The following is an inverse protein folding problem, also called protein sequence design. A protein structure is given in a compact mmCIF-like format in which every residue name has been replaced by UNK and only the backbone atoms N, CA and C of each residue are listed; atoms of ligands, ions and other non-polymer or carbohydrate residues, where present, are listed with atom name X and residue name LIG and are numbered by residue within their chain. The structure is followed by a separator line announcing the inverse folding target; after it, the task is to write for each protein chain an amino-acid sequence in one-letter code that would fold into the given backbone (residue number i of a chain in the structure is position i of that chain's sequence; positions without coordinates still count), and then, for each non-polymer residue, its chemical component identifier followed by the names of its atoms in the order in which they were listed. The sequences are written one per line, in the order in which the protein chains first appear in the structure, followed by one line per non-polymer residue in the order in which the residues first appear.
data_IF_120574151191
#
_entry.id   IF_120574151191
#
_cell.length_a   1.000
_cell.length_b   1.000
_cell.length_c   1.000
_cell.angle_alpha   90.00
_cell.angle_beta   90.00
_cell.angle_gamma   90.00
#
_symmetry.space_group_name_H-M   'P 1'
#
loop_
_entity.id
_entity.type
_entity.pdbx_description
1 polymer ?
#
# COMPACT_ATOMS: atom_id res chain seq x y z
N UNK A 1 -46.72 -33.06 39.09
CA UNK A 1 -45.87 -34.25 40.30
C UNK A 1 -44.48 -34.11 39.18
N UNK A 2 -43.47 -33.11 39.47
CA UNK A 2 -41.96 -33.56 40.30
C UNK A 2 -41.78 -34.99 39.61
N UNK A 3 -40.69 -34.85 39.69
CA UNK A 3 -39.48 -34.28 39.94
C UNK A 3 -37.92 -34.49 38.78
N UNK A 4 -37.12 -33.47 38.75
CA UNK A 4 -35.79 -33.45 39.88
C UNK A 4 -35.11 -34.38 39.32
N UNK A 5 -33.83 -34.38 39.08
CA UNK A 5 -32.54 -33.77 40.35
C UNK A 5 -31.44 -32.96 39.10
N UNK A 6 -30.87 -32.45 40.23
CA UNK A 6 -29.90 -31.30 40.07
C UNK A 6 -28.41 -32.57 40.32
N UNK A 7 -27.27 -32.77 40.41
CA UNK A 7 -26.12 -31.91 41.01
C UNK A 7 -24.80 -32.78 40.06
N UNK A 8 -23.37 -31.85 39.85
CA UNK A 8 -22.18 -31.65 41.28
C UNK A 8 -21.46 -31.04 40.15
N UNK A 9 -21.04 -29.64 40.49
CA UNK A 9 -19.55 -29.19 39.71
C UNK A 9 -18.52 -29.78 41.06
N UNK A 10 -17.07 -29.92 40.44
CA UNK A 10 -16.02 -29.90 40.63
C UNK A 10 -15.05 -29.29 40.43
N UNK A 11 -14.62 -27.97 40.62
CA UNK A 11 -13.42 -26.87 40.27
C UNK A 11 -12.46 -27.93 41.10
N UNK A 12 -11.22 -27.79 40.42
CA UNK A 12 -9.75 -27.54 41.02
C UNK A 12 -8.90 -27.24 40.42
N UNK A 13 -8.31 -25.44 41.43
CA UNK A 13 -7.40 -24.71 40.77
C UNK A 13 -6.46 -25.25 41.87
N UNK A 14 -5.33 -25.60 41.63
CA UNK A 14 -3.96 -25.55 42.45
C UNK A 14 -2.52 -25.20 42.20
N UNK A 15 -2.01 -24.47 42.43
CA UNK A 15 -0.87 -23.37 42.13
C UNK A 15 0.31 -24.32 41.75
N UNK A 16 1.25 -24.03 40.91
CA UNK A 16 2.91 -24.45 41.42
C UNK A 16 3.38 -23.14 40.74
N UNK A 17 3.83 -22.48 41.66
CA UNK A 17 5.34 -21.80 41.26
C UNK A 17 6.72 -22.43 42.07
N UNK A 18 7.66 -22.21 41.57
CA UNK A 18 9.13 -22.39 41.57
C UNK A 18 9.93 -21.79 40.74
N UNK A 19 10.62 -20.98 41.09
CA UNK A 19 11.23 -20.19 40.54
C UNK A 19 13.20 -20.57 40.25
N UNK A 20 13.80 -19.78 39.44
CA UNK A 20 15.21 -19.80 39.46
C UNK A 20 16.28 -20.81 38.78
N UNK A 21 16.59 -20.16 37.32
CA UNK A 21 18.15 -20.19 37.03
C UNK A 21 17.79 -19.86 35.55
N UNK A 22 18.82 -18.22 35.44
CA UNK A 22 19.94 -18.51 35.22
C UNK A 22 20.49 -17.95 33.51
N UNK A 23 20.49 -17.07 33.01
CA UNK A 23 20.58 -16.74 32.16
C UNK A 23 20.58 -15.30 31.01
N UNK A 24 22.46 -14.96 31.00
CA UNK A 24 22.27 -13.67 30.76
C UNK A 24 22.28 -13.67 29.00
N UNK A 25 21.79 -12.35 28.96
CA UNK A 25 21.98 -11.67 27.39
C UNK A 25 22.17 -10.54 27.47
N UNK A 26 23.26 -9.95 27.44
CA UNK A 26 23.96 -8.91 27.09
C UNK A 26 22.92 -7.59 26.15
N UNK A 27 22.85 -6.50 27.40
CA UNK A 27 22.62 -5.75 26.26
C UNK A 27 23.42 -4.30 25.38
N UNK A 28 23.03 -4.76 24.23
CA UNK A 28 23.55 -4.35 23.03
C UNK A 28 22.76 -3.40 22.86
N UNK A 29 23.32 -2.21 23.44
CA UNK A 29 22.88 -0.45 23.21
C UNK A 29 23.20 -0.19 21.55
N UNK A 30 21.81 -0.42 20.36
CA UNK A 30 22.01 -0.22 19.53
C UNK A 30 21.63 1.97 19.69
N UNK A 31 23.03 2.06 19.76
CA UNK A 31 22.43 4.00 19.46
C UNK A 31 21.88 4.15 18.52
N UNK A 32 20.75 4.19 18.58
CA UNK A 32 19.88 5.33 17.49
C UNK A 32 20.68 6.71 17.34
N UNK A 33 21.03 6.46 15.51
CA UNK A 33 21.55 7.91 15.35
C UNK A 33 20.86 8.40 14.79
N UNK A 34 19.98 9.43 14.89
CA UNK A 34 18.90 10.43 14.57
C UNK A 34 19.62 11.04 12.74
N UNK A 35 19.74 10.54 11.81
CA UNK A 35 20.26 11.49 10.63
C UNK A 35 20.87 10.82 9.23
N UNK A 36 19.79 9.57 9.05
CA UNK A 36 19.62 9.28 7.37
C UNK A 36 18.51 9.83 7.02
N UNK A 37 19.13 10.41 5.66
CA UNK A 37 18.46 11.26 4.66
C UNK A 37 17.28 9.86 4.48
N UNK A 38 15.64 10.56 4.22
CA UNK A 38 15.16 9.72 3.21
C UNK A 38 15.20 9.54 1.78
N UNK A 39 15.88 8.43 1.33
CA UNK A 39 15.82 8.18 -0.04
C UNK A 39 14.25 7.06 -0.79
N UNK A 40 13.30 7.60 -0.99
CA UNK A 40 12.01 6.66 -1.18
C UNK A 40 12.44 5.90 -2.26
N UNK A 41 13.59 5.80 -2.73
CA UNK A 41 14.12 4.55 -3.62
C UNK A 41 14.81 3.41 -3.67
N UNK A 42 15.36 3.26 -2.19
CA UNK A 42 15.96 2.21 -1.55
C UNK A 42 14.88 1.48 -0.64
N UNK A 43 14.41 0.71 -1.39
CA UNK A 43 12.95 -0.22 -0.52
C UNK A 43 13.72 -1.81 -0.80
N UNK A 44 15.04 -2.04 -0.67
CA UNK A 44 15.54 -3.79 -0.65
C UNK A 44 15.65 -4.05 0.97
N UNK A 45 15.19 -4.88 1.60
CA UNK A 45 14.75 -5.36 2.81
C UNK A 45 13.41 -5.79 3.02
N UNK A 46 13.23 -6.48 4.45
CA UNK A 46 12.00 -6.56 5.13
C UNK A 46 10.63 -5.57 4.81
N UNK A 47 9.42 -5.23 4.80
CA UNK A 47 8.21 -4.53 4.20
C UNK A 47 9.02 -2.79 5.37
N UNK A 48 8.93 -2.39 4.77
CA UNK A 48 8.87 -0.68 5.30
C UNK A 48 7.71 -0.69 5.13
N UNK A 49 7.07 0.29 6.53
CA UNK A 49 5.95 1.11 6.74
C UNK A 49 6.08 2.89 6.45
N UNK A 50 4.98 2.84 5.84
CA UNK A 50 4.60 4.26 5.17
C UNK A 50 4.00 4.97 6.19
N UNK A 51 3.80 6.03 7.10
CA UNK A 51 3.44 6.89 7.79
C UNK A 51 4.04 8.44 7.87
N UNK A 52 3.29 9.28 8.23
CA UNK A 52 3.26 10.46 8.20
C UNK A 52 4.73 10.85 8.69
N UNK A 53 5.89 11.30 7.64
CA UNK A 53 7.19 12.43 8.47
C UNK A 53 7.04 13.77 8.41
N UNK A 54 6.86 14.39 10.15
CA UNK A 54 6.80 15.36 9.94
C UNK A 54 8.03 16.51 9.14
N UNK A 55 7.51 17.15 7.94
CA UNK A 55 8.46 17.70 6.77
C UNK A 55 8.78 19.36 7.66
N UNK A 56 9.99 19.88 7.36
CA UNK A 56 11.01 20.92 7.23
C UNK A 56 10.24 21.82 6.36
N UNK A 57 9.56 22.54 6.38
CA UNK A 57 9.39 23.67 5.88
C UNK A 57 10.11 23.90 4.32
N UNK A 58 9.23 24.50 3.32
CA UNK A 58 9.17 24.89 2.30
C UNK A 58 10.62 26.02 1.76
N UNK A 59 11.49 26.22 0.86
CA UNK A 59 11.93 27.59 0.32
C UNK A 59 11.66 27.40 -0.99
N UNK A 60 11.44 28.06 -1.79
CA UNK A 60 11.30 28.87 -3.39
C UNK A 60 12.36 28.77 -3.95
N UNK A 61 12.70 28.49 -5.14
CA UNK A 61 13.84 28.77 -5.74
C UNK A 61 13.67 29.99 -6.95
N UNK A 62 14.58 31.09 -6.71
CA UNK A 62 14.25 32.08 -7.43
C UNK A 62 15.22 32.11 -8.57
N UNK A 63 14.79 32.09 -9.58
CA UNK A 63 15.19 32.08 -11.24
C UNK A 63 15.98 33.71 -11.43
N UNK A 64 17.45 33.82 -12.05
CA UNK A 64 17.98 34.81 -12.60
C UNK A 64 18.51 34.30 -13.92
N UNK A 65 18.15 34.92 -14.82
CA UNK A 65 18.72 35.09 -16.32
C UNK A 65 20.32 35.23 -16.72
N UNK A 66 20.94 34.79 -17.82
CA UNK A 66 20.98 35.83 -18.93
C UNK A 66 21.89 35.27 -20.16
N UNK A 67 21.43 35.20 -21.41
CA UNK A 67 22.04 34.90 -22.37
C UNK A 67 23.50 34.96 -23.32
N UNK A 68 24.14 35.10 -23.64
CA UNK A 68 24.91 35.35 -25.01
C UNK A 68 26.12 34.29 -25.47
N UNK A 69 26.67 34.25 -26.66
CA UNK A 69 26.00 34.31 -28.45
C UNK A 69 27.22 32.88 -28.30
N UNK A 70 26.65 32.61 -29.91
CA UNK A 70 27.04 31.71 -31.10
C UNK A 70 28.16 31.59 -31.70
N UNK A 71 29.24 30.52 -31.68
CA UNK A 71 30.28 30.38 -32.58
C UNK A 71 30.15 29.47 -33.46
N UNK A 72 30.23 29.32 -34.60
CA UNK A 72 30.47 28.81 -35.28
C UNK A 72 31.43 28.11 -35.69
N UNK A 73 31.69 26.96 -36.09
CA UNK A 73 32.63 26.02 -36.49
C UNK A 73 32.13 24.89 -37.11
N UNK A 74 33.52 24.54 -38.22
CA UNK A 74 33.26 23.52 -39.08
C UNK A 74 32.43 22.04 -38.75
N UNK A 75 31.87 21.86 -40.13
CA UNK A 75 31.15 20.41 -39.96
C UNK A 75 31.91 19.09 -39.51
N UNK A 76 30.83 18.47 -38.63
CA UNK A 76 31.09 16.95 -38.02
C UNK A 76 29.54 16.27 -38.29
N UNK A 77 30.21 14.76 -38.69
CA UNK A 77 29.07 13.93 -39.36
C UNK A 77 28.03 13.75 -38.86
N UNK A 78 26.90 13.19 -39.49
CA UNK A 78 25.71 13.07 -39.55
C UNK A 78 24.83 12.98 -38.37
N UNK A 79 24.47 13.98 -37.71
CA UNK A 79 23.84 14.25 -36.35
C UNK A 79 22.45 12.46 -36.26
N UNK A 80 22.81 11.81 -35.60
CA UNK A 80 22.33 10.59 -35.68
C UNK A 80 20.79 11.19 -34.46
N UNK A 81 19.50 10.60 -35.68
CA UNK A 81 18.85 11.11 -34.82
C UNK A 81 17.93 11.02 -33.27
N UNK A 82 18.35 11.64 -32.44
CA UNK A 82 18.24 11.35 -31.01
C UNK A 82 17.21 10.24 -30.67
N UNK A 83 17.41 9.53 -30.14
CA UNK A 83 16.14 8.25 -29.79
C UNK A 83 15.19 9.33 -29.50
N UNK A 84 13.94 8.70 -29.99
CA UNK A 84 12.73 9.83 -30.00
C UNK A 84 12.04 9.05 -28.54
N UNK A 85 12.20 10.00 -27.53
CA UNK A 85 11.73 9.80 -26.10
C UNK A 85 10.16 9.45 -26.31
N UNK A 86 9.90 8.56 -25.79
CA UNK A 86 8.55 7.83 -26.20
C UNK A 86 7.79 8.75 -24.77
N UNK A 87 6.38 8.25 -25.52
CA UNK A 87 5.70 9.04 -24.85
C UNK A 87 4.78 9.01 -23.32
N UNK A 88 5.41 9.90 -22.75
CA UNK A 88 4.94 8.94 -21.09
C UNK A 88 3.54 8.54 -21.02
N UNK A 89 3.68 7.02 -20.22
CA UNK A 89 2.64 6.21 -19.76
C UNK A 89 1.48 7.33 -18.32
N UNK A 90 0.26 7.21 -18.43
CA UNK A 90 -0.50 7.22 -17.22
C UNK A 90 -2.00 6.89 -17.52
N UNK A 91 -2.50 6.71 -16.32
CA UNK A 91 -3.82 5.54 -15.82
C UNK A 91 -4.07 5.69 -14.61
N UNK A 92 -5.19 6.16 -14.26
CA UNK A 92 -5.83 5.38 -12.98
C UNK A 92 -6.58 3.92 -13.20
N UNK A 93 -6.49 2.91 -11.85
CA UNK A 93 -7.32 1.73 -11.60
C UNK A 93 -7.76 1.88 -10.59
N UNK A 94 -9.18 0.91 -10.15
CA UNK A 94 -9.48 0.66 -8.71
C UNK A 94 -10.98 1.01 -9.13
N UNK A 95 -11.77 0.56 -7.71
CA UNK A 95 -13.25 0.73 -7.79
C UNK A 95 -13.84 1.72 -9.07
N UNK A 96 -14.79 1.22 -9.55
CA UNK A 96 -15.61 2.72 -9.78
C UNK A 96 -14.50 3.36 -11.07
N UNK A 97 -13.33 3.05 -11.28
CA UNK A 97 -12.91 3.51 -12.55
C UNK A 97 -13.10 3.07 -13.62
N UNK A 98 -13.01 3.44 -15.44
CA UNK A 98 -12.97 3.18 -16.35
C UNK A 98 -12.20 3.26 -17.42
N UNK A 99 -10.79 3.19 -17.17
CA UNK A 99 -9.54 3.83 -17.92
C UNK A 99 -8.44 3.79 -17.81
N UNK A 100 -7.91 2.88 -18.62
CA UNK A 100 -6.41 2.65 -18.61
C UNK A 100 -5.64 1.57 -17.68
N UNK A 101 -5.94 1.25 -16.69
CA UNK A 101 -5.98 0.25 -15.86
C UNK A 101 -6.94 -0.67 -15.12
N UNK A 102 -6.71 -2.08 -14.84
CA UNK A 102 -7.60 -2.81 -14.07
C UNK A 102 -7.54 -2.72 -12.58
N UNK A 103 -9.19 -3.24 -12.09
CA UNK A 103 -9.14 -3.59 -10.86
C UNK A 103 -9.52 -4.62 -10.13
N UNK A 104 -9.12 -5.78 -9.91
CA UNK A 104 -9.64 -6.97 -9.68
C UNK A 104 -9.58 -7.48 -8.05
N UNK A 105 -11.20 -8.04 -7.46
CA UNK A 105 -10.97 -8.54 -6.12
C UNK A 105 -11.28 -10.13 -6.35
N UNK A 106 -10.17 -11.10 -5.00
CA UNK A 106 -10.22 -11.99 -4.92
C UNK A 106 -11.20 -12.46 -3.54
N UNK A 107 -11.46 -13.85 -3.39
CA UNK A 107 -11.83 -13.75 -2.07
C UNK A 107 -12.98 -13.06 -1.33
N UNK A 108 -13.56 -12.01 -2.28
CA UNK A 108 -14.98 -11.36 -2.13
C UNK A 108 -16.19 -11.93 -1.46
N UNK A 109 -16.34 -11.94 -0.35
CA UNK A 109 -17.78 -12.41 0.24
C UNK A 109 -18.56 -11.14 0.51
N UNK A 110 -19.94 -11.18 1.06
CA UNK A 110 -21.13 -10.30 1.44
C UNK A 110 -21.42 -10.99 3.19
N UNK A 111 -21.15 -10.36 3.61
CA UNK A 111 -21.56 -10.26 4.90
C UNK A 111 -22.06 -8.79 6.03
N UNK A 112 -22.72 -8.35 5.52
CA UNK A 112 -23.18 -6.85 5.96
C UNK A 112 -21.48 -6.41 5.89
N UNK A 113 -21.24 -5.47 7.42
CA UNK A 113 -20.54 -5.12 7.80
C UNK A 113 -19.09 -5.81 8.35
N UNK A 114 -19.30 -7.23 8.08
CA UNK A 114 -17.72 -8.15 8.47
C UNK A 114 -17.27 -8.59 7.19
N UNK A 115 -18.54 -8.12 5.89
CA UNK A 115 -17.95 -9.07 4.84
C UNK A 115 -17.40 -7.15 4.13
N UNK A 116 -17.21 -7.66 2.67
CA UNK A 116 -16.65 -6.91 1.35
C UNK A 116 -17.90 -6.14 1.32
N UNK A 117 -17.93 -4.66 1.45
CA UNK A 117 -18.74 -3.77 0.47
C UNK A 117 -18.25 -2.88 -0.05
N UNK A 118 -18.92 -1.77 -0.69
CA UNK A 118 -18.56 -0.66 -1.66
C UNK A 118 -18.65 0.66 -0.23
N UNK A 119 -17.61 1.56 -0.42
CA UNK A 119 -18.35 2.79 0.00
C UNK A 119 -18.11 4.25 -0.82
N UNK A 120 -19.59 4.59 -1.20
CA UNK A 120 -19.81 4.94 -2.26
C UNK A 120 -19.19 6.63 -2.54
N UNK A 121 -18.18 6.94 -1.44
CA UNK A 121 -17.58 8.31 -1.27
C UNK A 121 -16.28 8.30 -0.92
N UNK A 122 -15.43 9.46 -1.01
CA UNK A 122 -14.58 8.96 -0.17
C UNK A 122 -12.84 8.75 -1.11
N UNK A 123 -12.78 8.37 -2.08
CA UNK A 123 -11.92 7.68 -2.81
C UNK A 123 -11.66 9.32 -3.97
N UNK A 124 -11.06 8.26 -5.32
CA UNK A 124 -10.70 9.72 -6.17
C UNK A 124 -11.71 9.68 -7.24
N UNK A 125 -12.15 10.99 -7.66
CA UNK A 125 -13.29 11.44 -8.32
C UNK A 125 -13.09 12.20 -9.78
N UNK A 126 -13.58 11.67 -10.72
CA UNK A 126 -12.94 12.12 -12.12
C UNK A 126 -11.78 11.01 -12.91
N UNK A 127 -11.21 11.63 -13.94
CA UNK A 127 -10.65 11.09 -14.60
C UNK A 127 -11.43 9.41 -15.33
N UNK A 128 -12.27 9.53 -14.80
CA UNK A 128 -12.91 7.79 -15.49
C UNK A 128 -13.17 7.32 -14.21
N UNK A 129 -13.15 8.12 -13.02
CA UNK A 129 -13.26 7.29 -11.90
C UNK A 129 -14.51 7.89 -10.91
N UNK A 130 -15.32 7.04 -10.48
CA UNK A 130 -16.46 7.55 -9.73
C UNK A 130 -16.14 7.96 -7.97
N UNK A 131 -15.31 7.90 -7.37
CA UNK A 131 -15.07 8.28 -5.88
C UNK A 131 -15.30 7.18 -5.13
N UNK A 132 -15.93 5.98 -5.47
CA UNK A 132 -16.24 4.68 -4.96
C UNK A 132 -15.28 4.26 -4.06
N UNK A 133 -15.03 3.31 -2.80
CA UNK A 133 -14.01 2.58 -2.90
C UNK A 133 -14.28 1.26 -2.52
N UNK A 134 -13.74 0.14 -1.84
CA UNK A 134 -14.00 -1.46 -1.43
C UNK A 134 -13.41 -1.20 0.27
N UNK A 135 -14.17 -1.25 1.13
CA UNK A 135 -13.65 -1.69 2.28
C UNK A 135 -13.30 -3.28 2.48
N UNK A 136 -12.71 -3.44 2.78
CA UNK A 136 -11.55 -4.99 2.76
C UNK A 136 -11.81 -5.72 3.76
N UNK A 137 -12.94 -6.83 4.29
CA UNK A 137 -12.44 -7.60 5.72
C UNK A 137 -11.52 -8.05 5.76
N UNK A 138 -10.90 -7.86 6.95
CA UNK A 138 -9.19 -8.09 7.67
C UNK A 138 -9.77 -9.78 8.14
N UNK A 139 -8.46 -10.26 8.09
CA UNK A 139 -8.19 -11.56 8.20
C UNK A 139 -8.02 -12.09 9.58
N UNK A 140 -8.11 -10.95 10.29
CA UNK A 140 -8.30 -11.65 12.07
C UNK A 140 -6.75 -11.70 12.33
N UNK A 141 -5.49 -12.08 11.44
CA UNK A 141 -4.64 -11.82 12.32
C UNK A 141 -3.36 -10.60 11.99
N UNK A 142 -2.77 -10.44 12.56
CA UNK A 142 -1.39 -9.28 12.63
C UNK A 142 -0.74 -10.21 11.89
N UNK A 143 -0.38 -11.22 11.62
CA UNK A 143 0.86 -11.62 11.01
C UNK A 143 0.09 -13.00 10.21
N UNK A 144 -1.25 -13.37 9.60
CA UNK A 144 -1.69 -14.30 8.36
C UNK A 144 -2.79 -13.42 7.77
N UNK A 145 -2.21 -13.94 6.10
CA UNK A 145 -3.30 -13.41 5.34
C UNK A 145 -3.93 -14.27 5.61
N UNK A 146 -5.29 -14.18 5.16
CA UNK A 146 -6.31 -14.54 4.67
C UNK A 146 -6.73 -14.92 2.72
N UNK A 147 -7.88 -15.13 2.46
CA UNK A 147 -8.15 -15.46 0.92
C UNK A 147 -8.46 -13.67 0.34
N UNK A 148 -8.94 -12.75 0.85
CA UNK A 148 -9.37 -11.66 0.49
C UNK A 148 -7.93 -11.43 -0.35
N UNK A 149 -8.25 -10.72 -1.49
CA UNK A 149 -6.91 -9.32 -2.32
C UNK A 149 -7.82 -8.47 -3.06
N UNK A 150 -7.47 -7.15 -2.85
CA UNK A 150 -7.58 -6.47 -3.71
C UNK A 150 -6.50 -6.19 -5.25
N UNK A 151 -6.36 -6.42 -6.23
CA UNK A 151 -4.96 -6.22 -7.26
C UNK A 151 -5.41 -4.96 -8.05
N UNK A 152 -4.51 -3.87 -8.47
CA UNK A 152 -4.77 -3.27 -9.73
C UNK A 152 -3.24 -3.91 -10.55
N UNK A 153 -3.46 -3.18 -11.46
CA UNK A 153 -2.43 -3.60 -12.63
C UNK A 153 -2.62 -2.97 -14.42
N UNK A 154 -1.55 -2.44 -14.69
CA UNK A 154 -1.35 -1.92 -15.82
C UNK A 154 -0.52 -2.27 -16.93
N UNK A 155 -1.33 -2.61 -18.37
CA UNK A 155 -0.21 -2.86 -19.42
C UNK A 155 0.48 -1.71 -19.58
N UNK A 156 1.67 -1.19 -19.15
CA UNK A 156 2.35 0.13 -19.24
C UNK A 156 3.12 0.44 -20.94
N UNK A 157 3.14 -1.07 -21.21
CA UNK A 157 4.14 -1.42 -22.67
C UNK A 157 5.86 -1.76 -22.63
N UNK A 158 6.03 -1.89 -23.70
CA UNK A 158 7.71 -2.17 -23.90
C UNK A 158 8.73 -0.50 -23.60
N UNK A 159 9.36 -0.66 -22.80
CA UNK A 159 10.59 0.55 -22.08
C UNK A 159 10.63 1.33 -20.86
N UNK A 160 9.53 0.84 -20.22
CA UNK A 160 9.40 1.35 -19.30
C UNK A 160 10.20 0.23 -17.77
N UNK A 161 11.27 0.40 -17.11
CA UNK A 161 11.30 -0.41 -16.25
C UNK A 161 11.05 -0.03 -14.80
N UNK A 162 10.87 1.14 -14.94
CA UNK A 162 9.86 1.90 -13.54
C UNK A 162 9.14 2.12 -13.71
N UNK A 163 7.96 2.52 -12.63
CA UNK A 163 6.90 3.68 -12.80
C UNK A 163 6.61 4.17 -11.46
N UNK A 164 6.02 4.99 -11.06
CA UNK A 164 5.77 5.72 -9.50
C UNK A 164 3.96 5.50 -9.82
N UNK A 165 3.48 4.94 -8.60
CA UNK A 165 2.48 4.67 -8.26
C UNK A 165 1.37 5.46 -7.51
N UNK A 166 0.56 6.73 -7.80
CA UNK A 166 -0.09 7.45 -7.15
C UNK A 166 -0.95 6.45 -6.17
N UNK A 167 -1.23 6.39 -4.97
CA UNK A 167 -1.92 5.72 -3.98
C UNK A 167 -3.09 6.63 -3.64
N UNK A 168 -4.38 6.61 -3.22
CA UNK A 168 -5.49 7.22 -2.49
C UNK A 168 -6.04 6.42 -1.66
N UNK A 169 -5.91 7.09 -0.22
CA UNK A 169 -6.16 6.83 1.13
C UNK A 169 -7.34 7.38 1.20
N UNK A 170 -8.55 6.81 1.26
CA UNK A 170 -9.83 7.48 1.29
C UNK A 170 -10.66 7.78 2.54
N UNK A 171 -10.99 9.37 2.63
CA UNK A 171 -11.64 9.65 3.79
C UNK A 171 -13.27 9.57 3.94
N UNK A 172 -14.09 8.84 5.13
CA UNK A 172 -14.94 8.97 5.29
C UNK A 172 -15.36 9.01 6.85
N UNK A 173 -16.88 9.32 6.98
CA UNK A 173 -17.17 9.17 8.39
C UNK A 173 -17.28 7.93 9.22
N UNK A 174 -17.03 6.85 8.65
CA UNK A 174 -16.93 5.92 9.50
C UNK A 174 -15.11 5.31 9.50
N UNK A 175 -14.60 5.77 10.43
CA UNK A 175 -13.08 5.15 10.63
C UNK A 175 -12.43 3.89 10.01
N UNK A 176 -13.96 2.64 11.16
CA UNK A 176 -13.29 1.47 10.53
C UNK A 176 -13.26 1.06 8.93
N UNK A 177 -13.66 1.95 7.83
CA UNK A 177 -13.71 1.73 6.38
C UNK A 177 -12.47 1.49 6.00
N UNK A 178 -11.50 2.61 6.79
CA UNK A 178 -10.14 2.76 6.38
C UNK A 178 -9.18 2.96 7.58
N UNK A 179 -9.15 1.47 7.97
CA UNK A 179 -8.44 1.31 9.32
C UNK A 179 -7.09 0.38 9.21
N UNK A 180 -6.90 0.20 8.26
CA UNK A 180 -5.86 -0.80 8.00
C UNK A 180 -4.27 0.26 8.42
N UNK A 181 -4.07 -0.77 9.64
CA UNK A 181 -2.94 -0.76 10.70
C UNK A 181 -1.93 -1.46 11.06
N UNK A 182 -0.91 -1.76 9.71
CA UNK A 182 -1.08 -1.38 8.62
C UNK A 182 -1.58 -2.20 7.55
N UNK A 183 -2.09 -1.60 6.46
CA UNK A 183 -2.40 -2.56 5.48
C UNK A 183 -1.27 -3.01 4.43
N UNK A 184 -0.91 -4.33 4.31
CA UNK A 184 0.16 -4.93 3.48
C UNK A 184 -0.27 -4.71 2.29
N UNK A 185 0.78 -4.57 1.06
CA UNK A 185 0.44 -4.18 -0.15
C UNK A 185 1.90 -5.24 -0.55
N UNK A 186 1.82 -6.09 -1.99
CA UNK A 186 2.84 -6.49 -2.65
C UNK A 186 3.02 -6.20 -4.19
N UNK A 187 4.04 -5.90 -4.87
CA UNK A 187 4.29 -5.57 -6.29
C UNK A 187 4.63 -7.26 -7.06
N UNK A 188 3.57 -7.17 -7.84
CA UNK A 188 3.43 -8.76 -8.11
C UNK A 188 4.29 -8.44 -9.86
N UNK A 189 5.09 -10.22 -9.87
CA UNK A 189 6.14 -9.88 -11.70
C UNK A 189 4.75 -10.32 -12.25
N UNK A 190 3.64 -10.71 -12.14
CA UNK A 190 2.65 -11.20 -13.05
C UNK A 190 1.08 -10.84 -11.97
N UNK A 191 0.45 -9.78 -12.43
CA UNK A 191 -1.02 -9.73 -11.81
C UNK A 191 -1.99 -10.80 -11.80
N UNK A 192 -1.76 -12.06 -12.51
CA UNK A 192 -2.35 -13.43 -12.30
C UNK A 192 -2.32 -14.47 -11.61
N UNK A 193 -0.63 -13.87 -10.87
CA UNK A 193 -0.13 -15.10 -10.33
C UNK A 193 0.35 -14.44 -8.43
N UNK A 194 -0.88 -14.68 -7.51
CA UNK A 194 -0.56 -13.83 -6.41
C UNK A 194 1.13 -14.75 -5.44
N UNK A 195 1.37 -15.45 -6.41
CA UNK A 195 2.53 -15.57 -5.65
C UNK A 195 3.75 -15.13 -6.21
N UNK A 196 3.94 -14.03 -7.47
CA UNK A 196 4.83 -13.39 -8.34
C UNK A 196 5.18 -12.47 -7.40
N UNK A 197 4.98 -12.10 -5.94
CA UNK A 197 5.45 -11.46 -5.46
C UNK A 197 6.94 -10.90 -5.21
N UNK A 198 7.17 -9.74 -6.04
CA UNK A 198 8.82 -9.29 -6.34
C UNK A 198 9.46 -8.16 -4.78
N UNK A 199 8.40 -7.63 -4.11
CA UNK A 199 8.28 -6.83 -3.28
C UNK A 199 7.16 -6.53 -2.72
N UNK A 200 7.53 -6.11 -1.13
CA UNK A 200 6.00 -5.81 -0.06
C UNK A 200 6.19 -4.45 -0.04
N UNK A 201 5.43 -3.66 1.08
CA UNK A 201 5.23 -2.20 1.38
C UNK A 201 4.67 -2.20 2.55
N UNK A 202 3.84 -1.44 3.32
CA UNK A 202 2.84 -1.17 4.19
C UNK A 202 2.63 0.35 4.42
N UNK A 203 1.27 0.42 4.49
CA UNK A 203 0.64 1.83 4.64
C UNK A 203 -0.14 1.72 5.59
N UNK A 204 0.18 2.67 6.56
CA UNK A 204 -1.16 2.99 7.89
C UNK A 204 -1.92 3.84 7.16
N UNK A 205 -3.28 3.07 6.77
CA UNK A 205 -4.15 4.06 6.48
C UNK A 205 -4.72 4.96 7.19
N UNK A 206 -5.10 4.73 8.49
CA UNK A 206 -5.28 5.27 9.38
C UNK A 206 -4.99 6.83 10.03
N UNK A 207 -3.68 7.18 9.94
CA UNK A 207 -2.38 8.33 9.87
C UNK A 207 -3.20 9.09 8.55
N UNK A 208 -3.56 8.99 7.33
CA UNK A 208 -3.32 9.04 6.07
C UNK A 208 -4.36 9.28 5.33
N UNK A 209 -5.73 8.92 6.13
CA UNK A 209 -7.26 8.75 5.76
C UNK A 209 -7.39 10.57 5.20
N UNK A 210 -7.55 10.52 3.64
CA UNK A 210 -7.91 12.01 3.01
C UNK A 210 -6.82 12.09 2.07
N UNK A 211 -5.85 11.54 1.94
CA UNK A 211 -4.16 11.90 1.77
C UNK A 211 -4.14 11.05 0.46
N UNK A 212 -3.13 11.60 -0.84
CA UNK A 212 -2.46 10.94 -1.56
C UNK A 212 -1.39 10.33 -0.68
N UNK A 213 -0.81 9.53 -1.43
CA UNK A 213 0.65 9.05 -1.51
C UNK A 213 1.26 8.53 -2.83
N UNK A 214 2.71 9.13 -3.06
CA UNK A 214 3.34 8.38 -4.26
C UNK A 214 4.37 7.79 -3.68
N UNK A 215 4.57 6.15 -4.62
CA UNK A 215 5.25 5.22 -4.20
C UNK A 215 6.03 5.44 -5.58
N UNK A 216 7.32 5.58 -5.43
CA UNK A 216 8.57 5.69 -6.97
C UNK A 216 9.21 4.46 -7.00
N UNK A 217 9.64 4.38 -7.93
CA UNK A 217 10.37 3.40 -8.63
C UNK A 217 9.61 1.64 -8.45
N UNK A 218 8.35 1.84 -8.83
CA UNK A 218 7.90 0.53 -9.01
C UNK A 218 8.36 -0.12 -9.98
N UNK A 219 9.09 -1.38 -9.98
CA UNK A 219 9.53 -2.51 -10.82
C UNK A 219 8.22 -2.74 -12.33
N UNK A 220 8.48 -2.48 -13.11
CA UNK A 220 7.46 -2.92 -14.42
C UNK A 220 8.34 -4.42 -14.13
N UNK A 221 7.73 -5.09 -14.79
CA UNK A 221 7.85 -6.52 -15.17
C UNK A 221 6.85 -7.00 -16.47
N UNK A 222 7.58 -7.93 -17.04
CA UNK A 222 6.33 -8.30 -19.08
C UNK A 222 5.55 -7.02 -19.20
N UNK A 223 6.22 -5.68 -19.03
CA UNK A 223 5.10 -4.77 -19.63
C UNK A 223 4.28 -4.19 -19.09
N UNK A 224 4.22 -5.26 -17.50
CA UNK A 224 2.92 -4.87 -16.58
C UNK A 224 3.61 -3.83 -15.53
N UNK A 225 2.23 -3.73 -14.52
CA UNK A 225 2.55 -2.49 -13.53
C UNK A 225 2.00 -3.48 -12.33
N UNK A 226 2.14 -3.93 -11.48
CA UNK A 226 1.18 -4.81 -10.79
C UNK A 226 1.31 -4.65 -9.30
N UNK A 227 0.27 -4.29 -8.56
CA UNK A 227 -0.35 -3.81 -6.47
C UNK A 227 -1.08 -4.90 -6.23
N UNK A 228 -1.11 -5.01 -5.54
CA UNK A 228 -1.70 -6.26 -4.37
C UNK A 228 -2.13 -5.81 -3.27
N UNK A 229 -3.26 -5.32 -2.93
CA UNK A 229 -3.83 -5.25 -1.21
C UNK A 229 -3.78 -6.79 -0.93
N UNK A 230 -3.25 -6.96 -0.11
CA UNK A 230 -3.78 -8.53 1.22
C UNK A 230 -4.93 -7.96 2.31
N UNK A 231 -5.34 -8.70 2.73
CA UNK A 231 -6.31 -8.80 3.95
C UNK A 231 -5.62 -8.92 5.23
N UNK A 232 -4.29 -9.27 5.89
CA UNK A 232 -3.64 -9.53 6.65
C UNK A 232 -4.11 -7.93 7.78
N UNK A 233 -4.63 -8.28 8.83
CA UNK A 233 -5.12 -7.41 9.72
C UNK A 233 -5.72 -8.07 11.22
N UNK A 234 -6.11 -6.83 12.38
CA UNK A 234 -6.71 -7.53 13.06
C UNK A 234 -7.98 -6.06 12.86
N UNK A 235 -9.41 -7.29 13.07
CA UNK A 235 -10.74 -6.60 12.98
C UNK A 235 -10.99 -6.52 14.52
N UNK A 236 -10.78 -7.00 15.19
CA UNK A 236 -11.35 -7.48 16.77
C UNK A 236 -10.43 -6.57 18.27
N UNK A 237 -11.05 -6.07 19.03
CA UNK A 237 -10.54 -5.82 20.30
C UNK A 237 -10.33 -4.21 20.20
N UNK A 238 -10.84 -3.48 21.23
CA UNK A 238 -10.51 -2.22 21.55
C UNK A 238 -11.75 -1.29 20.22
N UNK A 239 -10.76 -0.43 19.89
CA UNK A 239 -11.63 0.47 18.77
C UNK A 239 -11.54 -0.21 16.89
N UNK A 240 -11.22 -1.46 17.19
CA UNK A 240 -10.34 -2.00 15.44
C UNK A 240 -12.01 -2.92 15.29
N UNK A 241 -12.97 -2.97 15.97
CA UNK A 241 -14.30 -4.34 15.93
C UNK A 241 -14.53 -3.64 14.23
N UNK A 242 -14.76 -4.38 13.71
CA UNK A 242 -15.08 -4.53 12.17
C UNK A 242 -14.35 -3.45 11.32
N UNK A 243 -12.90 -3.40 11.55
CA UNK A 243 -11.94 -2.87 10.65
C UNK A 243 -11.56 -3.24 9.37
N UNK A 244 -11.80 -2.70 8.01
CA UNK A 244 -11.35 -2.38 7.10
C UNK A 244 -10.09 -2.09 6.37
N UNK A 245 -9.39 -2.63 5.59
CA UNK A 245 -8.43 -2.03 4.66
C UNK A 245 -9.49 -1.39 3.68
N UNK A 246 -8.83 -0.64 3.10
CA UNK A 246 -9.67 1.04 2.24
C UNK A 246 -9.10 0.27 0.72
N UNK A 247 -9.46 -0.13 -0.18
CA UNK A 247 -8.86 -0.38 -1.98
C UNK A 247 -8.97 0.75 -2.59
N UNK A 248 -8.83 1.71 -2.66
CA UNK A 248 -9.68 2.88 -3.60
C UNK A 248 -8.53 3.03 -5.04
N UNK A 249 -8.29 4.23 -5.41
CA UNK A 249 -7.90 4.07 -7.03
C UNK A 249 -6.65 4.47 -6.43
N UNK A 250 -5.80 4.23 -7.12
CA UNK A 250 -4.22 4.12 -8.02
C UNK A 250 -3.62 4.50 -9.11
N UNK A 251 -3.21 5.78 -9.31
CA UNK A 251 -2.47 6.21 -10.71
C UNK A 251 -1.38 5.91 -10.98
N UNK A 252 -1.05 4.89 -11.79
CA UNK A 252 0.24 4.69 -12.62
C UNK A 252 0.41 5.93 -13.38
N UNK A 253 1.84 6.14 -13.06
CA UNK A 253 2.44 7.34 -13.96
C UNK A 253 4.64 6.32 -14.41
N UNK A 254 4.51 6.22 -16.16
CA UNK A 254 5.83 6.17 -15.80
C UNK A 254 6.79 6.82 -16.94
N UNK A 255 7.93 7.44 -17.22
CA UNK A 255 7.96 8.31 -17.60
C UNK A 255 9.54 7.43 -18.37
N UNK A 256 9.70 7.36 -19.71
CA UNK A 256 10.68 6.90 -20.40
C UNK A 256 12.13 6.92 -19.80
#
# INVERSE_FOLDING_TARGET
MLAGWVVLAVLALVVSAITLFGGESSSANASDDPGSDFDPGDLGGPPRRIAPTEEPGTSPSDSSATPSPSGSGPGKPGTAKPPQSRPPYSAWAGPGCTGGGLYRETGRFSDGFDGWYTVSTGGHKGDGCDGSFTAVPMSGSATKDGNGRATWSWYVGSGYTTCSVAVVIPKTPRDQDVAGDPTTYHVLADPDDEDSTIRSFEIDQTSLRGRGLTLAKIPVRNQQLAVQLVDRGKDFGGDREGAHHAAAQMRAECTP
#
